data_IF_747212859013
#
_entry.id   IF_747212859013
#
_cell.length_a   1.000
_cell.length_b   1.000
_cell.length_c   1.000
_cell.angle_alpha   90.00
_cell.angle_beta   90.00
_cell.angle_gamma   90.00
#
_symmetry.space_group_name_H-M   'P 1'
#
loop_
_entity.id
_entity.type
_entity.pdbx_description
1 polymer ?
#
# COMPACT_ATOMS: atom_id res chain seq x y z
N UNK A 1 -9.30 -2.67 -9.09
CA UNK A 1 -8.86 -1.49 -9.66
C UNK A 1 -7.96 -0.86 -8.64
N UNK A 2 -6.70 -0.58 -8.95
CA UNK A 2 -5.82 0.00 -8.18
C UNK A 2 -5.12 1.41 -9.04
N UNK A 3 -4.61 2.22 -8.07
CA UNK A 3 -3.94 3.59 -8.90
C UNK A 3 -3.44 4.40 -7.96
N UNK A 4 -2.76 5.51 -8.09
CA UNK A 4 -2.25 6.91 -7.35
C UNK A 4 -2.81 7.74 -6.96
N UNK A 5 -2.81 8.29 -6.14
CA UNK A 5 -3.59 9.87 -5.89
C UNK A 5 -1.71 10.48 -5.45
N UNK A 6 -1.62 11.12 -6.17
CA UNK A 6 -0.32 11.98 -5.71
C UNK A 6 0.93 10.26 -5.77
N UNK A 7 1.56 10.62 -4.40
CA UNK A 7 2.65 9.71 -3.96
C UNK A 7 2.05 8.85 -3.00
N UNK A 8 0.20 8.52 -3.07
CA UNK A 8 -0.23 7.35 -2.14
C UNK A 8 -0.78 6.54 -3.23
N UNK A 9 -1.58 4.79 -2.73
CA UNK A 9 -2.11 4.39 -3.36
C UNK A 9 -3.41 4.29 -3.07
N UNK A 10 -4.48 4.49 -3.97
CA UNK A 10 -5.82 4.90 -4.29
C UNK A 10 -6.89 3.72 -5.18
N UNK A 11 -8.05 4.19 -5.22
CA UNK A 11 -8.70 2.86 -5.38
C UNK A 11 -8.90 1.50 -4.78
N UNK A 12 -9.64 0.59 -5.49
CA UNK A 12 -9.59 -0.69 -4.17
C UNK A 12 -8.67 -1.12 -3.23
N UNK A 13 -7.76 -1.43 -4.04
CA UNK A 13 -6.71 -1.19 -3.26
C UNK A 13 -5.95 -0.58 -2.45
N UNK A 14 -5.67 1.15 -2.67
CA UNK A 14 -5.75 1.95 -1.29
C UNK A 14 -6.76 2.40 -0.36
N UNK A 15 -8.02 1.85 -0.32
CA UNK A 15 -8.77 1.69 0.26
C UNK A 15 -9.18 0.19 1.28
N UNK A 16 -8.63 -0.61 0.65
CA UNK A 16 -8.33 -2.02 1.48
C UNK A 16 -7.68 -1.96 2.20
N UNK A 17 -6.58 -1.61 1.60
CA UNK A 17 -4.64 -1.51 2.74
C UNK A 17 -5.60 -0.53 3.53
N UNK A 18 -6.13 0.55 3.57
CA UNK A 18 -6.35 1.80 4.55
C UNK A 18 -7.14 0.63 5.73
N UNK A 19 -8.38 0.00 4.85
CA UNK A 19 -9.25 -0.79 5.98
C UNK A 19 -8.93 -1.77 7.01
N UNK A 20 -7.90 -2.79 5.81
CA UNK A 20 -7.03 -3.41 6.71
C UNK A 20 -6.48 -3.03 7.95
N UNK A 21 -5.31 -1.95 7.75
CA UNK A 21 -4.91 -1.69 8.95
C UNK A 21 -5.34 -0.60 10.08
N UNK A 22 -6.46 -0.43 9.45
CA UNK A 22 -7.44 -0.04 10.32
C UNK A 22 -8.23 -0.91 11.64
N UNK A 23 -8.76 -2.51 10.82
CA UNK A 23 -9.45 -3.69 11.34
C UNK A 23 -8.11 -4.45 11.96
N UNK A 24 -6.42 -3.98 11.82
CA UNK A 24 -5.73 -4.77 12.66
C UNK A 24 -4.99 -3.95 13.53
N UNK A 25 -5.75 -2.94 13.58
CA UNK A 25 -5.22 -1.75 14.96
C UNK A 25 -3.88 -1.26 14.79
N UNK A 26 -3.56 -1.45 13.73
CA UNK A 26 -2.53 -0.45 13.26
C UNK A 26 -2.65 1.20 12.75
N UNK A 27 -3.75 1.17 12.60
CA UNK A 27 -4.31 2.90 12.71
C UNK A 27 -5.67 3.30 12.67
N UNK A 28 -5.34 4.23 13.55
CA UNK A 28 -6.56 4.97 14.64
C UNK A 28 -7.25 6.13 13.45
N UNK A 29 -8.15 6.28 12.81
CA UNK A 29 -8.78 7.73 12.19
C UNK A 29 -9.25 8.14 13.21
N UNK A 30 -9.31 9.98 12.96
CA UNK A 30 -9.63 11.02 13.83
C UNK A 30 -11.65 11.01 13.80
N UNK A 31 -11.85 10.44 12.42
CA UNK A 31 -13.10 10.66 12.34
C UNK A 31 -13.64 11.61 11.81
N UNK A 32 -12.59 12.63 11.30
CA UNK A 32 -12.73 14.22 10.38
C UNK A 32 -12.50 13.43 9.44
N UNK A 33 -13.28 14.15 8.12
CA UNK A 33 -12.82 14.77 6.87
C UNK A 33 -11.55 15.22 6.39
N UNK A 34 -11.11 13.78 5.83
CA UNK A 34 -9.16 14.11 5.34
C UNK A 34 -8.89 14.61 6.98
N UNK A 35 -8.83 14.17 7.87
CA UNK A 35 -8.91 14.24 9.13
C UNK A 35 -7.59 13.07 9.02
N UNK A 36 -6.41 13.78 10.41
CA UNK A 36 -5.41 13.18 10.46
C UNK A 36 -5.47 11.51 11.59
N UNK A 37 -4.64 10.65 10.87
CA UNK A 37 -4.42 9.37 11.25
C UNK A 37 -3.19 8.55 12.24
N UNK A 38 -3.25 8.09 13.06
CA UNK A 38 -2.59 7.89 14.10
C UNK A 38 -2.32 6.67 14.13
N UNK A 39 -1.00 6.04 14.56
CA UNK A 39 -0.61 5.24 15.03
C UNK A 39 -1.61 4.40 15.72
N UNK A 40 -1.86 2.51 15.73
CA UNK A 40 -2.41 2.31 16.65
C UNK A 40 -1.61 1.32 17.49
N UNK A 41 -2.30 0.67 18.62
CA UNK A 41 -1.34 0.22 18.99
C UNK A 41 -0.78 -1.40 18.60
N UNK A 42 -0.86 -1.68 18.05
CA UNK A 42 -0.70 -2.83 16.70
C UNK A 42 0.52 -2.43 15.81
N UNK A 43 0.81 -1.08 15.43
CA UNK A 43 1.22 -0.41 14.29
C UNK A 43 2.55 -0.78 13.95
N UNK A 44 3.32 -1.62 15.20
CA UNK A 44 4.82 -1.45 14.96
C UNK A 44 4.75 -2.84 14.36
N UNK A 45 4.54 -4.16 14.69
CA UNK A 45 4.13 -5.65 14.28
C UNK A 45 3.37 -5.22 12.83
N UNK A 46 2.11 -4.38 12.47
CA UNK A 46 1.43 -4.41 11.10
C UNK A 46 2.60 -4.11 10.13
N UNK A 47 2.61 -2.87 10.73
CA UNK A 47 3.81 -2.57 9.91
C UNK A 47 5.19 -3.10 9.19
N UNK A 48 5.60 -3.61 10.71
CA UNK A 48 7.14 -4.38 10.50
C UNK A 48 6.66 -5.77 9.92
N UNK A 49 6.17 -6.24 9.66
CA UNK A 49 5.87 -7.49 8.82
C UNK A 49 5.73 -7.09 7.41
N UNK A 50 4.85 -5.64 6.96
CA UNK A 50 4.94 -5.00 5.91
C UNK A 50 6.70 -4.80 5.40
N UNK A 51 7.70 -4.68 6.29
CA UNK A 51 8.91 -3.81 6.12
C UNK A 51 9.25 -2.25 6.35
N UNK A 52 8.29 -1.68 7.17
CA UNK A 52 7.96 -0.58 6.91
C UNK A 52 8.75 0.10 8.23
N UNK A 53 9.16 0.24 9.12
CA UNK A 53 8.94 1.26 10.25
C UNK A 53 8.37 2.53 10.31
N UNK A 54 7.34 2.64 10.98
CA UNK A 54 6.64 3.61 11.40
C UNK A 54 7.17 5.05 11.94
N UNK A 55 8.27 5.07 12.72
CA UNK A 55 9.17 5.89 13.70
C UNK A 55 9.97 6.23 12.48
N UNK A 56 10.51 6.04 11.86
CA UNK A 56 11.78 5.95 11.20
C UNK A 56 10.87 7.35 10.21
N UNK A 57 9.71 6.65 9.31
CA UNK A 57 8.59 7.18 8.67
C UNK A 57 8.65 8.46 9.02
N UNK A 58 8.08 9.03 10.18
CA UNK A 58 7.43 9.92 10.87
C UNK A 58 8.82 10.93 11.21
N UNK A 59 9.86 10.48 11.81
CA UNK A 59 11.39 11.47 11.59
C UNK A 59 11.28 12.17 9.99
N UNK A 60 11.63 10.84 9.23
CA UNK A 60 11.75 11.43 7.75
C UNK A 60 10.64 11.95 7.34
N UNK A 61 9.51 12.70 7.75
CA UNK A 61 8.26 13.26 7.26
C UNK A 61 8.44 15.15 6.77
N UNK A 62 9.40 15.29 8.32
CA UNK A 62 9.72 16.84 7.95
C UNK A 62 8.56 17.96 8.12
N UNK A 63 8.22 18.41 6.99
CA UNK A 63 6.74 19.36 6.94
C UNK A 63 5.35 18.69 6.38
N UNK A 64 5.68 17.32 5.59
CA UNK A 64 4.56 16.57 5.35
C UNK A 64 4.02 16.37 6.51
N UNK A 65 2.63 15.82 5.83
CA UNK A 65 1.68 15.44 7.04
C UNK A 65 2.35 13.93 6.91
N UNK A 66 2.01 13.22 8.80
CA UNK A 66 2.53 11.80 8.45
C UNK A 66 1.48 10.92 7.99
N UNK A 67 0.44 10.69 8.59
CA UNK A 67 -0.48 10.16 7.92
C UNK A 67 -1.90 10.93 8.07
N UNK A 68 -2.72 10.48 6.96
CA UNK A 68 -4.30 11.21 6.95
C UNK A 68 -5.08 10.39 6.01
N UNK A 69 -6.68 10.81 6.02
CA UNK A 69 -7.73 9.72 5.69
C UNK A 69 -8.03 10.48 4.46
N UNK A 70 -6.88 10.20 3.21
CA UNK A 70 -7.45 11.00 1.68
C UNK A 70 -8.61 10.18 1.18
N UNK A 71 -9.76 11.04 0.41
CA UNK A 71 -10.85 10.67 0.11
C UNK A 71 -10.65 9.71 -1.07
N UNK A 72 -11.41 8.96 -1.43
CA UNK A 72 -11.42 8.10 -2.67
C UNK A 72 -12.55 8.85 -3.00
N UNK A 73 -13.03 9.52 -4.29
CA UNK A 73 -14.31 9.88 -4.92
C UNK A 73 -14.79 8.66 -6.10
N UNK A 74 -13.63 7.58 -6.44
CA UNK A 74 -14.65 6.96 -6.99
C UNK A 74 -15.06 5.70 -5.50
N UNK A 75 -14.23 5.16 -4.79
CA UNK A 75 -15.25 3.95 -4.15
C UNK A 75 -15.53 5.05 -2.75
N UNK A 76 -15.83 6.35 -2.47
CA UNK A 76 -16.47 6.90 -1.72
C UNK A 76 -15.93 6.44 -0.30
N UNK A 77 -14.46 5.98 -0.28
CA UNK A 77 -13.55 5.82 1.10
C UNK A 77 -12.55 6.40 1.29
N UNK A 78 -11.91 6.19 2.73
CA UNK A 78 -10.94 6.48 2.54
C UNK A 78 -9.83 5.90 2.31
N UNK A 79 -8.34 6.40 1.88
CA UNK A 79 -7.26 5.49 1.79
C UNK A 79 -6.42 6.45 2.27
N UNK A 80 -5.11 5.50 2.89
CA UNK A 80 -3.73 6.34 3.34
C UNK A 80 -3.11 7.35 2.46
N UNK A 81 -3.30 8.56 2.58
CA UNK A 81 -2.51 9.11 2.78
C UNK A 81 -1.16 10.00 3.50
N UNK A 82 -0.24 11.20 3.06
CA UNK A 82 0.85 11.17 3.87
C UNK A 82 2.34 10.05 3.89
N UNK A 83 3.29 11.03 4.60
CA UNK A 83 4.58 10.33 4.48
C UNK A 83 4.21 8.86 4.54
N UNK A 84 3.20 8.25 5.12
CA UNK A 84 3.09 7.17 6.03
C UNK A 84 2.56 6.14 4.37
N UNK A 85 1.51 6.90 3.83
CA UNK A 85 0.81 6.17 2.71
C UNK A 85 1.98 6.29 1.53
N UNK A 86 2.82 7.36 1.66
CA UNK A 86 3.80 7.07 0.67
C UNK A 86 4.98 6.24 0.72
N UNK A 87 4.95 5.29 1.44
CA UNK A 87 6.13 4.44 2.05
C UNK A 87 5.59 3.08 1.86
N UNK A 88 3.99 2.73 2.79
CA UNK A 88 3.61 2.30 1.91
C UNK A 88 3.23 1.36 0.72
N UNK A 89 2.93 2.52 -0.42
CA UNK A 89 3.17 2.53 -1.90
C UNK A 89 4.62 2.23 -2.10
N UNK A 90 5.29 2.72 -2.22
CA UNK A 90 7.09 2.53 -2.44
C UNK A 90 7.09 1.27 -1.83
N UNK A 91 7.29 0.59 -0.43
CA UNK A 91 7.49 -0.80 -0.71
C UNK A 91 6.32 -1.68 -1.11
N UNK A 92 5.28 -1.34 -1.57
CA UNK A 92 3.85 -2.45 -2.57
C UNK A 92 5.32 -2.08 -3.60
N UNK A 93 5.96 -1.42 -4.57
CA UNK A 93 6.79 -1.53 -5.58
C UNK A 93 8.05 -2.00 -5.26
N UNK A 94 8.53 -2.23 -4.41
CA UNK A 94 9.63 -2.62 -3.98
C UNK A 94 9.75 -4.24 -4.16
N UNK A 95 8.70 -4.53 -3.31
CA UNK A 95 8.63 -5.88 -3.12
C UNK A 95 7.66 -6.52 -4.70
N UNK A 96 7.42 -5.55 -5.59
CA UNK A 96 6.73 -6.17 -6.57
C UNK A 96 5.15 -6.48 -6.73
N UNK A 97 4.65 -6.55 -5.43
CA UNK A 97 3.25 -6.59 -5.12
C UNK A 97 2.36 -5.66 -6.06
N UNK A 98 2.86 -4.80 -6.56
CA UNK A 98 2.18 -3.79 -7.27
C UNK A 98 2.99 -3.66 -8.74
N UNK A 99 2.36 -3.54 -9.93
CA UNK A 99 3.18 -2.47 -11.01
C UNK A 99 2.54 -1.65 -11.75
N UNK A 100 2.98 -1.06 -12.61
CA UNK A 100 2.35 0.22 -12.79
C UNK A 100 2.78 0.06 -14.60
N UNK A 101 1.51 0.72 -15.16
CA UNK A 101 1.83 0.49 -16.66
C UNK A 101 2.44 2.60 -16.98
N UNK A 102 2.95 2.26 -18.14
CA UNK A 102 4.07 3.39 -18.46
C UNK A 102 2.99 4.96 -18.23
N UNK A 103 3.97 5.51 -18.46
CA UNK A 103 3.05 7.11 -17.97
C UNK A 103 1.26 7.35 -17.64
N UNK A 104 1.18 6.28 -16.75
CA UNK A 104 -0.50 5.74 -15.99
C UNK A 104 -0.42 6.32 -14.44
N UNK A 105 -1.56 6.69 -14.65
CA UNK A 105 -2.07 6.25 -12.87
C UNK A 105 -2.32 5.23 -12.22
N UNK A 106 -2.65 4.43 -13.29
CA UNK A 106 -2.90 3.18 -13.03
C UNK A 106 -2.10 2.15 -12.19
N UNK A 107 -2.68 1.25 -11.57
CA UNK A 107 -1.74 0.36 -10.52
C UNK A 107 -2.40 -0.98 -10.60
N UNK A 108 -1.81 -2.26 -11.73
CA UNK A 108 -1.69 -3.62 -10.89
C UNK A 108 -1.68 -3.99 -10.07
N UNK A 109 -2.27 -4.87 -9.34
CA UNK A 109 -2.05 -5.90 -8.28
C UNK A 109 -1.43 -6.74 -8.88
N UNK A 110 -0.40 -7.84 -8.64
CA UNK A 110 0.27 -8.55 -8.97
C UNK A 110 -0.26 -10.02 -8.23
N UNK A 111 -0.15 -11.28 -8.69
CA UNK A 111 -0.41 -12.55 -7.75
C UNK A 111 0.43 -12.84 -7.20
N UNK A 112 1.58 -12.47 -7.02
CA UNK A 112 2.20 -11.94 -5.95
C UNK A 112 1.83 -11.17 -4.31
N UNK A 113 1.63 -10.39 -5.22
CA UNK A 113 1.17 -9.05 -4.63
C UNK A 113 -0.45 -9.30 -3.27
N UNK A 114 -1.15 -9.95 -4.23
CA UNK A 114 -2.43 -10.40 -3.72
C UNK A 114 -2.45 -11.35 -2.19
N UNK A 115 -1.18 -12.22 -2.72
CA UNK A 115 -1.13 -13.35 -1.51
C UNK A 115 -0.20 -12.74 -0.39
N UNK A 116 0.72 -11.96 -0.38
CA UNK A 116 1.38 -11.22 0.21
C UNK A 116 0.62 -10.48 1.27
N UNK A 117 -0.31 -9.48 0.36
CA UNK A 117 -1.26 -8.85 1.71
C UNK A 117 -2.17 -10.09 2.16
N UNK A 118 -2.76 -10.97 1.65
CA UNK A 118 -3.35 -11.49 2.52
C UNK A 118 -2.63 -12.49 3.39
N UNK A 119 -1.53 -12.84 3.19
CA UNK A 119 -0.47 -13.56 4.43
C UNK A 119 -0.87 -12.60 5.55
N UNK A 120 0.02 -11.15 5.30
CA UNK A 120 0.59 -10.23 6.43
C UNK A 120 -0.59 -8.99 6.83
N UNK A 121 -2.00 -8.67 6.04
CA UNK A 121 -2.58 -8.35 6.17
C UNK A 121 -4.34 -8.74 6.56
N UNK A 122 -4.25 -9.85 6.26
CA UNK A 122 -5.71 -10.26 6.45
C UNK A 122 -6.65 -10.03 4.90
N UNK A 123 -5.95 -9.27 4.09
CA UNK A 123 -6.69 -8.61 3.13
C UNK A 123 -6.97 -9.36 1.62
N UNK A 124 -8.27 -9.17 1.49
CA UNK A 124 -8.61 -10.16 -0.02
C UNK A 124 -9.10 -8.66 -0.83
N UNK A 125 -8.28 -9.02 -2.31
CA UNK A 125 -9.16 -7.96 -2.88
C UNK A 125 -8.51 -8.63 -4.20
N UNK A 126 -9.86 -9.01 -5.46
CA UNK A 126 -9.44 -9.67 -6.40
C UNK A 126 -8.67 -8.70 -7.63
N UNK A 127 -7.60 -9.24 -8.18
CA UNK A 127 -6.95 -8.58 -9.27
C UNK A 127 -7.82 -7.87 -10.00
N UNK A 128 -7.10 -6.95 -10.62
CA UNK A 128 -7.63 -5.95 -11.39
C UNK A 128 -6.79 -6.69 -12.78
N UNK A 129 -7.37 -7.19 -13.95
CA UNK A 129 -5.89 -7.71 -15.19
C UNK A 129 -5.51 -7.29 -15.55
N UNK A 130 -4.06 -7.79 -15.68
CA UNK A 130 -2.94 -7.09 -16.56
C UNK A 130 -1.75 -8.64 -16.21
N UNK A 131 -1.38 -8.97 -17.67
CA UNK A 131 -0.97 -10.16 -18.04
C UNK A 131 0.38 -10.42 -16.78
N UNK A 132 0.48 -11.31 -15.89
CA UNK A 132 1.31 -11.70 -14.89
C UNK A 132 2.59 -12.01 -15.83
N UNK A 133 3.43 -10.87 -16.24
CA UNK A 133 4.77 -11.46 -17.36
C UNK A 133 5.71 -12.13 -15.70
N UNK A 134 5.87 -13.27 -15.92
CA UNK A 134 6.59 -13.87 -14.66
C UNK A 134 8.25 -12.85 -14.21
N UNK A 135 8.42 -12.42 -13.16
CA UNK A 135 10.03 -12.09 -13.33
C UNK A 135 10.99 -13.35 -14.27
N UNK A 136 11.61 -12.84 -14.65
CA UNK A 136 12.32 -13.36 -15.59
C UNK A 136 13.48 -13.79 -14.66
N UNK A 137 13.08 -15.04 -14.34
CA UNK A 137 14.50 -16.30 -13.60
C UNK A 137 15.48 -16.41 -15.08
N UNK A 138 16.47 -15.43 -15.28
CA UNK A 138 17.77 -15.83 -15.70
C UNK A 138 18.25 -16.53 -14.59
N UNK A 139 17.70 -18.03 -14.87
CA UNK A 139 18.30 -19.30 -15.40
C UNK A 139 19.51 -19.54 -16.29
N UNK A 140 20.72 -18.75 -16.19
CA UNK A 140 21.97 -19.14 -17.03
C UNK A 140 21.62 -20.58 -16.91
N UNK A 141 21.00 -21.31 -17.24
CA UNK A 141 21.43 -23.04 -17.05
C UNK A 141 22.81 -23.11 -18.08
N UNK A 142 24.24 -24.24 -17.38
CA UNK A 142 25.04 -24.59 -18.08
C UNK A 142 24.76 -24.99 -19.61
N UNK A 143 25.57 -25.07 -19.78
CA UNK A 143 26.33 -25.75 -21.70
C UNK A 143 27.27 -24.46 -22.39
N UNK A 144 28.52 -25.38 -21.85
CA UNK A 144 28.79 -27.00 -21.92
C UNK A 144 30.65 -26.71 -21.85
#
# INVERSE_FOLDING_TARGET
EARTCYDHLAGRLGVGLYGALVDADALVPTGEVRGDVRLGPAASVVFGALGIDPEAVAAGAGRRRFAFACPDWTERLPHLGGALGGAVRERCFEEGWVRRPEDTRAVGLTGGGERALRERLGLRISRAIGPDRPADDTGEGERS
#
